data_IF_035718211551
#
_entry.id   IF_035718211551
#
_cell.length_a   1.000
_cell.length_b   1.000
_cell.length_c   1.000
_cell.angle_alpha   90.00
_cell.angle_beta   90.00
_cell.angle_gamma   90.00
#
_symmetry.space_group_name_H-M   'P 1'
#
loop_
_entity.id
_entity.type
_entity.pdbx_description
1 polymer ?
#
# COMPACT_ATOMS: atom_id res chain seq x y z
N UNK A 1 -7.79 -25.06 -3.99
CA UNK A 1 -7.48 -23.98 -5.02
C UNK A 1 -5.79 -24.71 -4.69
N UNK A 2 -5.26 -24.75 -5.53
CA UNK A 2 -3.91 -25.24 -5.63
C UNK A 2 -2.87 -24.73 -4.81
N UNK A 3 -1.99 -24.40 -3.87
CA UNK A 3 -1.39 -23.70 -3.41
C UNK A 3 0.13 -23.29 -4.19
N UNK A 4 -0.13 -22.43 -4.98
CA UNK A 4 0.60 -22.32 -6.12
C UNK A 4 1.45 -20.80 -5.76
N UNK A 5 2.98 -20.72 -5.73
CA UNK A 5 3.96 -19.56 -5.88
C UNK A 5 3.66 -18.72 -6.85
N UNK A 6 3.74 -17.59 -5.96
CA UNK A 6 3.11 -16.22 -6.79
C UNK A 6 4.66 -15.96 -6.70
N UNK A 7 4.62 -15.22 -8.18
CA UNK A 7 5.52 -13.80 -8.58
C UNK A 7 4.88 -12.66 -9.31
N UNK A 8 5.44 -11.73 -8.93
CA UNK A 8 5.19 -10.45 -9.01
C UNK A 8 6.06 -9.75 -10.09
N UNK A 9 5.40 -9.69 -11.31
CA UNK A 9 6.72 -8.86 -12.34
C UNK A 9 5.74 -7.87 -13.00
N UNK A 10 6.54 -6.86 -13.01
CA UNK A 10 6.49 -5.22 -13.67
C UNK A 10 5.32 -5.71 -15.07
N UNK A 11 4.04 -4.70 -14.85
CA UNK A 11 3.10 -4.88 -15.99
C UNK A 11 4.05 -4.51 -17.42
N UNK A 12 4.66 -3.63 -17.25
CA UNK A 12 5.89 -3.52 -18.56
C UNK A 12 6.58 -4.51 -19.07
N UNK A 13 6.92 -5.04 -18.13
CA UNK A 13 7.79 -6.19 -18.53
C UNK A 13 6.95 -7.06 -19.15
N UNK A 14 5.66 -7.59 -18.67
CA UNK A 14 4.77 -8.31 -19.21
C UNK A 14 4.17 -7.95 -20.91
N UNK A 15 3.64 -6.40 -20.33
CA UNK A 15 3.62 -6.87 -22.17
C UNK A 15 4.82 -6.27 -23.28
N UNK A 16 5.51 -5.96 -22.82
CA UNK A 16 6.78 -6.47 -24.16
C UNK A 16 7.32 -8.02 -24.11
N UNK A 17 6.68 -9.47 -23.53
CA UNK A 17 7.34 -10.49 -23.39
C UNK A 17 7.11 -10.87 -25.11
N UNK A 18 7.81 -11.54 -25.37
CA UNK A 18 7.74 -12.07 -27.09
C UNK A 18 7.69 -13.88 -26.57
N UNK A 19 6.64 -14.14 -27.38
CA UNK A 19 6.40 -15.56 -27.61
C UNK A 19 6.08 -15.99 -26.07
N UNK A 20 5.47 -16.06 -25.41
CA UNK A 20 5.28 -16.27 -23.96
C UNK A 20 6.28 -16.17 -23.01
N UNK A 21 7.54 -16.40 -23.45
CA UNK A 21 8.77 -16.67 -22.77
C UNK A 21 9.22 -15.11 -21.95
N UNK A 22 8.96 -15.61 -20.13
CA UNK A 22 9.76 -14.39 -19.29
C UNK A 22 11.03 -14.38 -18.90
N UNK A 23 12.06 -14.12 -19.29
CA UNK A 23 13.09 -14.18 -18.57
C UNK A 23 13.15 -12.93 -17.44
N UNK A 24 13.45 -13.88 -16.49
CA UNK A 24 13.71 -13.78 -14.93
C UNK A 24 15.07 -12.88 -15.04
N UNK A 25 14.79 -11.27 -13.79
CA UNK A 25 15.67 -10.85 -13.49
C UNK A 25 16.89 -12.17 -12.33
N UNK A 26 17.84 -11.48 -11.80
CA UNK A 26 18.77 -12.18 -11.21
C UNK A 26 18.41 -12.46 -9.74
N UNK A 27 17.08 -11.41 -9.32
CA UNK A 27 16.91 -11.23 -8.19
C UNK A 27 15.63 -12.28 -7.81
N UNK A 28 14.73 -12.35 -9.14
CA UNK A 28 13.51 -13.32 -9.26
C UNK A 28 14.32 -14.79 -9.50
N UNK A 29 14.87 -15.05 -9.96
CA UNK A 29 15.90 -16.15 -10.40
C UNK A 29 16.26 -16.99 -9.47
N UNK A 30 17.27 -16.20 -8.28
CA UNK A 30 17.68 -16.20 -7.45
C UNK A 30 16.40 -16.73 -6.57
N UNK A 31 15.21 -16.21 -5.92
CA UNK A 31 14.12 -16.56 -5.16
C UNK A 31 13.21 -17.80 -5.92
N UNK A 32 13.15 -17.69 -6.82
CA UNK A 32 12.49 -19.12 -7.78
C UNK A 32 13.36 -20.49 -7.43
N UNK A 33 14.38 -20.24 -7.54
CA UNK A 33 15.61 -21.83 -7.50
C UNK A 33 16.29 -21.88 -6.36
N UNK A 34 16.43 -20.46 -5.45
CA UNK A 34 17.13 -20.98 -4.06
C UNK A 34 16.26 -21.00 -2.98
N UNK A 35 15.11 -19.62 -2.86
CA UNK A 35 14.16 -19.91 -2.11
C UNK A 35 13.19 -20.80 -1.76
N UNK A 36 12.43 -20.38 -2.93
CA UNK A 36 11.13 -21.79 -3.19
C UNK A 36 11.42 -22.98 -3.78
N UNK A 37 12.84 -23.13 -4.27
CA UNK A 37 13.02 -24.23 -5.22
C UNK A 37 12.21 -24.59 -5.88
N UNK A 38 11.73 -23.99 -6.63
CA UNK A 38 10.25 -24.34 -7.79
C UNK A 38 11.73 -25.20 -9.19
N UNK A 39 11.30 -26.75 -9.43
CA UNK A 39 12.03 -27.52 -10.47
C UNK A 39 11.60 -26.90 -11.68
N UNK A 40 12.29 -27.44 -13.04
CA UNK A 40 11.68 -27.08 -14.35
C UNK A 40 10.55 -27.92 -14.62
N UNK A 41 9.53 -27.80 -15.54
CA UNK A 41 8.07 -27.99 -15.38
C UNK A 41 7.11 -27.79 -14.18
N UNK A 42 7.45 -27.59 -13.21
CA UNK A 42 6.41 -26.39 -12.44
C UNK A 42 5.55 -25.81 -12.53
N UNK A 43 4.33 -25.31 -12.37
CA UNK A 43 3.50 -24.21 -12.68
C UNK A 43 3.72 -23.57 -11.52
N UNK A 44 3.66 -22.32 -11.69
CA UNK A 44 3.67 -20.83 -11.16
C UNK A 44 2.79 -20.15 -11.33
N UNK A 45 2.16 -18.77 -10.15
CA UNK A 45 1.56 -17.71 -10.92
C UNK A 45 2.06 -17.05 -11.10
N UNK A 46 1.94 -15.70 -12.21
CA UNK A 46 2.79 -14.19 -12.36
C UNK A 46 1.55 -13.59 -12.18
N UNK A 47 1.56 -12.60 -11.45
CA UNK A 47 0.89 -11.02 -11.52
C UNK A 47 1.51 -9.84 -12.21
N UNK A 48 0.77 -8.83 -12.54
CA UNK A 48 1.39 -7.96 -12.95
C UNK A 48 0.96 -6.81 -11.94
N UNK A 49 0.51 -6.74 -10.94
CA UNK A 49 0.07 -6.63 -9.26
C UNK A 49 -0.93 -5.16 -10.04
N UNK A 50 -1.70 -5.52 -11.09
CA UNK A 50 -2.47 -4.55 -11.53
C UNK A 50 -3.96 -5.13 -11.87
N UNK A 51 -4.39 -6.29 -11.24
CA UNK A 51 -5.28 -6.96 -10.83
C UNK A 51 -5.58 -8.30 -12.57
N UNK A 52 -4.51 -8.63 -12.89
CA UNK A 52 -3.72 -9.49 -13.61
C UNK A 52 -3.20 -10.86 -12.95
N UNK A 53 -3.67 -11.85 -13.74
CA UNK A 53 -3.02 -13.18 -12.99
C UNK A 53 -2.65 -14.10 -14.30
N UNK A 54 -1.73 -14.78 -14.44
CA UNK A 54 -1.77 -15.64 -15.35
C UNK A 54 -0.25 -16.94 -14.49
N UNK A 55 -1.22 -17.84 -15.44
CA UNK A 55 -0.10 -19.36 -14.93
C UNK A 55 1.09 -19.77 -16.05
N UNK A 56 1.79 -20.39 -15.51
CA UNK A 56 3.57 -19.88 -16.00
C UNK A 56 4.01 -21.35 -15.54
N UNK A 57 4.57 -21.48 -16.54
CA UNK A 57 5.79 -22.96 -16.01
C UNK A 57 6.84 -22.58 -16.12
N UNK A 58 7.97 -23.26 -15.47
CA UNK A 58 9.15 -22.90 -15.23
C UNK A 58 9.96 -23.87 -16.07
N UNK A 59 10.65 -23.19 -17.19
CA UNK A 59 11.51 -24.12 -18.44
C UNK A 59 13.13 -24.01 -18.12
N UNK A 60 13.45 -23.00 -17.47
CA UNK A 60 14.67 -22.91 -17.39
C UNK A 60 15.23 -22.26 -15.74
N UNK A 61 16.09 -22.21 -15.95
CA UNK A 61 16.56 -21.32 -14.52
C UNK A 61 16.10 -20.30 -14.37
N UNK A 62 16.30 -19.39 -15.55
CA UNK A 62 16.12 -18.45 -15.54
C UNK A 62 14.78 -18.08 -16.55
N UNK A 63 13.63 -18.95 -17.15
CA UNK A 63 13.01 -18.47 -17.90
C UNK A 63 11.90 -19.09 -17.54
N UNK A 64 10.35 -18.45 -17.58
CA UNK A 64 9.15 -18.69 -17.44
C UNK A 64 8.51 -18.78 -18.87
N UNK A 65 7.65 -19.98 -18.71
CA UNK A 65 7.00 -19.95 -20.31
C UNK A 65 5.47 -19.40 -19.77
N UNK A 66 4.54 -18.36 -20.09
CA UNK A 66 3.21 -17.93 -19.49
C UNK A 66 2.56 -18.71 -20.80
N UNK A 67 1.40 -19.33 -20.08
CA UNK A 67 0.58 -20.26 -20.37
C UNK A 67 -0.81 -18.84 -20.85
N UNK A 68 -1.13 -18.74 -22.10
CA UNK A 68 -2.32 -18.11 -22.81
C UNK A 68 -1.65 -16.51 -22.32
N UNK A 69 -0.66 -15.68 -22.94
CA UNK A 69 -0.27 -14.61 -22.32
C UNK A 69 -1.04 -13.67 -22.73
N UNK A 70 -2.04 -13.87 -23.89
CA UNK A 70 -3.20 -12.96 -24.49
C UNK A 70 -4.68 -12.52 -23.31
N UNK A 71 -4.36 -13.92 -22.47
CA UNK A 71 -5.40 -13.97 -21.99
C UNK A 71 -5.33 -14.34 -19.85
N UNK A 72 -5.23 -13.61 -19.29
CA UNK A 72 -5.02 -13.78 -17.78
C UNK A 72 -5.88 -15.00 -17.35
N UNK A 73 -5.52 -15.41 -16.65
CA UNK A 73 -6.04 -16.92 -15.99
C UNK A 73 -6.76 -15.90 -15.08
N UNK A 74 -6.68 -15.27 -14.33
CA UNK A 74 -8.20 -14.29 -13.65
C UNK A 74 -7.87 -12.99 -13.94
N UNK A 75 -8.73 -11.94 -14.00
CA UNK A 75 -8.43 -10.59 -13.76
C UNK A 75 -9.66 -10.24 -12.73
N UNK A 76 -8.98 -9.62 -12.03
CA UNK A 76 -9.87 -8.59 -10.74
C UNK A 76 -9.91 -7.33 -11.27
N UNK A 77 -10.88 -6.57 -11.28
CA UNK A 77 -10.98 -5.23 -11.53
C UNK A 77 -10.59 -4.08 -10.05
N UNK A 78 -10.13 -3.06 -10.29
CA UNK A 78 -9.79 -2.37 -9.62
C UNK A 78 -10.82 -1.54 -8.47
N UNK A 79 -10.76 -1.69 -7.32
CA UNK A 79 -11.55 -1.36 -6.07
C UNK A 79 -12.11 0.03 -6.69
N UNK A 80 -13.19 0.50 -6.61
CA UNK A 80 -14.23 1.66 -6.61
C UNK A 80 -13.84 3.09 -5.99
N UNK A 81 -13.39 2.43 -4.38
CA UNK A 81 -13.17 3.27 -3.41
C UNK A 81 -11.84 3.09 -3.26
N UNK A 82 -10.82 3.76 -3.37
CA UNK A 82 -9.30 3.62 -3.03
C UNK A 82 -8.83 3.83 -1.90
N UNK A 83 -7.92 3.28 -0.95
CA UNK A 83 -7.93 3.22 0.37
C UNK A 83 -6.26 3.91 0.52
N UNK A 84 -5.96 5.21 0.73
CA UNK A 84 -4.76 5.65 1.47
C UNK A 84 -4.17 5.36 2.93
N UNK A 85 -3.05 5.21 3.11
CA UNK A 85 -2.44 5.65 4.50
C UNK A 85 -1.50 6.57 4.41
N UNK A 86 -1.23 7.85 4.89
CA UNK A 86 -0.42 8.84 5.10
C UNK A 86 0.31 9.08 6.39
N UNK A 87 1.72 8.77 6.55
CA UNK A 87 2.54 7.93 7.80
C UNK A 87 3.68 8.85 7.56
N UNK A 88 3.59 9.88 8.81
CA UNK A 88 5.17 10.08 9.39
C UNK A 88 5.95 9.06 9.86
N UNK A 89 6.84 8.80 8.76
CA UNK A 89 7.78 7.75 8.96
C UNK A 89 8.37 7.81 10.40
N UNK A 90 8.15 6.60 11.41
CA UNK A 90 8.51 6.62 12.54
C UNK A 90 9.78 6.16 13.13
N UNK A 91 10.36 6.39 13.79
CA UNK A 91 11.73 5.53 13.90
C UNK A 91 12.00 4.37 13.70
N UNK A 92 11.36 3.62 13.71
CA UNK A 92 11.62 2.18 13.87
C UNK A 92 9.49 1.53 13.10
N UNK A 93 9.63 0.55 12.52
CA UNK A 93 8.70 -0.49 12.25
C UNK A 93 7.60 0.52 10.97
N UNK A 94 8.45 0.98 9.84
CA UNK A 94 8.10 1.63 8.94
C UNK A 94 7.55 0.36 7.88
N UNK A 95 8.61 -0.81 7.84
CA UNK A 95 8.74 -2.07 6.85
C UNK A 95 7.69 -2.90 7.69
N UNK A 96 7.21 -2.84 9.02
CA UNK A 96 6.00 -3.65 9.22
C UNK A 96 4.65 -3.10 8.98
N UNK A 97 4.34 -1.19 8.96
CA UNK A 97 3.47 -0.42 8.21
C UNK A 97 3.05 -1.03 6.68
N UNK A 98 4.42 -0.86 5.86
CA UNK A 98 4.13 -1.42 4.28
C UNK A 98 3.72 -2.68 4.29
N UNK A 99 4.67 -3.69 4.73
CA UNK A 99 4.09 -5.56 4.90
C UNK A 99 2.45 -5.15 5.17
N UNK A 100 2.05 -5.07 6.43
CA UNK A 100 1.00 -5.45 7.07
C UNK A 100 -0.15 -4.64 6.41
N UNK A 101 -0.38 -3.30 6.29
CA UNK A 101 -0.91 -2.42 5.20
C UNK A 101 -1.29 -3.21 4.01
N UNK A 102 -0.28 -4.02 3.03
CA UNK A 102 -0.14 -4.44 2.13
C UNK A 102 -1.27 -5.46 2.04
N UNK A 103 -0.89 -6.16 2.88
CA UNK A 103 -2.02 -7.47 3.67
C UNK A 103 -3.40 -7.21 3.72
N UNK A 104 -3.56 -5.98 4.65
CA UNK A 104 -5.22 -6.04 4.61
C UNK A 104 -5.53 -4.93 3.67
N UNK A 105 -5.02 -4.21 2.19
CA UNK A 105 -6.23 -4.00 1.79
C UNK A 105 -5.59 -2.74 1.00
N UNK A 106 -4.72 -1.90 1.86
CA UNK A 106 -4.49 -0.48 1.39
C UNK A 106 -3.80 -0.54 -0.25
N UNK A 107 -4.51 0.71 -0.77
CA UNK A 107 -4.26 0.91 -2.56
C UNK A 107 -2.96 2.32 -2.37
N UNK A 108 -2.59 2.88 -1.60
CA UNK A 108 -1.42 4.18 -1.25
C UNK A 108 -1.29 4.46 -0.12
N UNK A 109 0.47 4.33 -0.26
CA UNK A 109 1.06 4.28 0.96
C UNK A 109 1.63 5.66 1.13
N UNK A 110 1.64 6.46 1.74
CA UNK A 110 2.40 7.86 1.60
C UNK A 110 3.39 7.94 2.56
N UNK A 111 4.87 8.02 2.81
CA UNK A 111 5.56 8.56 3.35
C UNK A 111 5.47 10.23 3.77
N UNK A 112 5.40 10.46 4.88
CA UNK A 112 5.50 11.66 5.35
C UNK A 112 6.35 12.18 6.06
N UNK A 113 7.08 13.31 6.10
CA UNK A 113 7.50 14.42 7.14
C UNK A 113 6.91 15.62 7.75
N UNK A 114 7.32 15.40 9.24
CA UNK A 114 6.71 16.36 9.88
C UNK A 114 7.68 17.19 11.02
N UNK A 115 6.85 18.17 12.06
CA UNK A 115 7.81 19.06 12.64
C UNK A 115 8.50 18.38 14.03
N UNK A 116 7.89 17.38 14.26
CA UNK A 116 7.87 16.76 15.88
C UNK A 116 8.60 15.28 15.19
N UNK A 117 9.26 14.67 13.61
CA UNK A 117 9.38 13.74 13.40
C UNK A 117 11.37 13.29 14.09
N UNK A 118 10.78 11.95 14.63
CA UNK A 118 12.45 12.16 15.01
C UNK A 118 13.54 11.87 14.07
N UNK A 119 13.72 11.15 13.27
CA UNK A 119 14.68 10.61 12.40
C UNK A 119 14.29 11.26 10.96
N UNK A 120 14.93 12.36 10.56
CA UNK A 120 14.73 12.97 8.86
C UNK A 120 15.78 11.74 8.18
N UNK A 121 15.44 10.96 7.16
CA UNK A 121 15.68 10.27 6.36
C UNK A 121 16.83 10.39 5.28
N UNK A 122 18.09 10.77 5.26
CA UNK A 122 18.99 10.54 4.50
C UNK A 122 19.17 9.49 3.00
N UNK A 123 19.38 10.05 2.06
CA UNK A 123 18.52 8.80 1.09
C UNK A 123 17.30 7.78 0.93
N UNK A 124 16.52 8.83 0.54
CA UNK A 124 15.31 8.42 0.33
C UNK A 124 15.08 7.09 -0.99
N UNK A 125 16.40 7.30 -2.29
CA UNK A 125 15.74 6.45 -3.25
C UNK A 125 16.00 4.89 -2.95
N UNK A 126 17.08 4.58 -2.16
CA UNK A 126 17.64 3.56 -1.64
C UNK A 126 16.15 2.77 -0.70
N UNK A 127 15.64 3.34 -0.08
CA UNK A 127 14.90 2.67 0.84
C UNK A 127 13.69 2.55 -0.20
N UNK A 128 13.00 3.35 -0.85
CA UNK A 128 12.51 3.20 -1.74
C UNK A 128 12.62 1.90 -2.64
N UNK A 129 13.64 1.54 -3.17
CA UNK A 129 13.89 -0.09 -3.93
C UNK A 129 13.41 -0.70 -2.62
N UNK A 130 13.89 -1.01 -1.17
CA UNK A 130 13.98 -1.81 -0.57
C UNK A 130 12.55 -1.44 0.17
N UNK A 131 11.60 -0.91 0.20
CA UNK A 131 10.44 -0.90 0.27
C UNK A 131 9.05 -1.14 -1.06
N UNK A 132 9.65 -1.47 -1.86
CA UNK A 132 9.01 -2.03 -3.20
C UNK A 132 8.95 -3.53 -2.87
N UNK A 133 10.56 -3.68 -2.70
CA UNK A 133 10.54 -5.65 -2.19
C UNK A 133 9.81 -5.98 -1.33
N UNK A 134 9.54 -5.31 -0.11
CA UNK A 134 8.77 -5.35 1.28
C UNK A 134 7.06 -5.80 0.59
N UNK A 135 6.72 -4.85 -0.24
CA UNK A 135 5.61 -4.54 -0.84
C UNK A 135 5.48 -5.59 -1.91
N UNK A 136 6.22 -6.01 -2.38
CA UNK A 136 5.90 -6.71 -3.33
C UNK A 136 6.14 -8.00 -2.56
N UNK A 137 7.21 -9.02 -1.64
CA UNK A 137 6.77 -9.94 -0.99
C UNK A 137 5.57 -10.14 -0.10
N UNK A 138 4.77 -9.03 -0.12
CA UNK A 138 3.50 -9.31 1.07
C UNK A 138 2.55 -9.27 0.09
N UNK A 139 2.34 -8.70 -1.33
CA UNK A 139 1.52 -9.35 -2.50
C UNK A 139 1.39 -10.41 -2.59
N UNK A 140 2.81 -10.92 -2.90
CA UNK A 140 2.83 -12.48 -3.72
C UNK A 140 2.17 -13.39 -2.44
N UNK A 141 2.54 -13.20 -1.01
CA UNK A 141 2.57 -14.01 0.38
C UNK A 141 0.66 -13.84 0.67
N UNK A 142 -0.09 -12.80 0.92
CA UNK A 142 -1.23 -12.43 0.32
C UNK A 142 -2.04 -12.63 -0.40
N UNK A 143 -1.53 -13.55 -1.83
CA UNK A 143 -2.50 -13.49 -3.27
C UNK A 143 -2.97 -12.43 -3.83
N UNK A 144 -3.06 -10.70 -3.22
CA UNK A 144 -3.26 -9.88 -3.79
C UNK A 144 -3.22 -9.67 -5.21
N UNK A 145 -3.84 -8.99 -6.08
CA UNK A 145 -3.79 -8.59 -7.66
C UNK A 145 -3.51 -7.38 -7.65
N UNK A 146 -3.99 -6.49 -7.05
CA UNK A 146 -3.13 -4.87 -6.89
C UNK A 146 -2.91 -4.73 -5.70
N UNK A 147 -1.53 -4.24 -6.48
CA UNK A 147 0.02 -4.02 -5.65
C UNK A 147 -0.41 -2.18 -4.87
N UNK A 148 -0.19 -1.97 -3.69
CA UNK A 148 -0.50 -0.79 -3.28
C UNK A 148 0.99 0.20 -4.27
N UNK A 149 0.64 1.54 -4.30
CA UNK A 149 1.53 2.53 -4.57
C UNK A 149 2.33 3.12 -2.99
N UNK A 150 3.70 2.63 -3.42
CA UNK A 150 4.21 3.84 -2.01
C UNK A 150 4.75 5.18 -3.10
N UNK A 151 4.01 6.28 -2.35
CA UNK A 151 4.64 7.48 -3.13
C UNK A 151 5.75 8.28 -2.75
N UNK A 152 6.38 9.13 -3.04
CA UNK A 152 7.13 9.38 -2.94
C UNK A 152 7.46 10.77 -1.68
N UNK A 153 8.32 10.65 -0.43
CA UNK A 153 8.23 11.39 0.94
C UNK A 153 8.10 13.00 0.28
N UNK A 154 7.39 13.17 0.99
CA UNK A 154 6.95 14.84 0.79
C UNK A 154 6.63 15.20 2.70
N UNK A 155 6.68 16.28 2.91
CA UNK A 155 6.35 17.43 4.20
C UNK A 155 4.69 17.48 4.22
N UNK A 156 4.04 17.56 5.09
CA UNK A 156 2.73 17.31 5.47
C UNK A 156 2.36 18.54 5.02
N UNK A 157 2.66 19.87 5.02
CA UNK A 157 1.87 20.80 4.91
C UNK A 157 1.96 20.63 3.23
N UNK A 158 2.86 20.54 2.51
CA UNK A 158 2.87 20.55 1.09
C UNK A 158 1.89 19.23 0.52
N UNK A 159 1.98 18.32 1.10
CA UNK A 159 1.46 17.29 0.73
C UNK A 159 -0.12 17.33 0.58
N UNK A 160 -0.64 18.16 2.00
CA UNK A 160 -2.29 18.19 2.51
C UNK A 160 -2.36 19.80 1.23
N UNK A 161 -1.39 20.61 0.84
CA UNK A 161 -1.69 21.64 -0.03
C UNK A 161 -2.32 21.06 -1.33
N UNK A 162 -1.07 19.95 -1.82
CA UNK A 162 -1.45 19.34 -3.25
C UNK A 162 -3.23 18.71 -3.21
N UNK A 163 -3.45 17.79 -1.86
CA UNK A 163 -5.07 17.56 -2.47
C UNK A 163 -5.70 18.47 -2.70
N UNK A 164 -6.78 18.66 -3.54
CA UNK A 164 -7.94 19.55 -3.86
C UNK A 164 -8.87 19.47 -2.92
N UNK A 165 -9.46 18.14 -2.92
CA UNK A 165 -10.52 17.52 -2.15
C UNK A 165 -10.37 17.22 -0.70
N UNK A 166 -10.05 18.30 0.17
CA UNK A 166 -9.87 17.85 1.65
C UNK A 166 -10.74 17.28 2.27
N UNK A 167 -11.81 17.21 1.88
CA UNK A 167 -12.79 15.98 2.53
C UNK A 167 -13.05 14.92 2.87
N UNK A 168 -12.04 14.42 1.72
CA UNK A 168 -11.30 12.76 1.94
C UNK A 168 -10.35 12.57 2.94
N UNK A 169 -9.58 13.84 3.29
CA UNK A 169 -8.64 13.66 4.53
C UNK A 169 -9.13 13.54 5.77
N UNK A 170 -9.15 12.48 6.71
CA UNK A 170 -8.52 11.85 8.04
C UNK A 170 -7.87 12.05 8.59
N UNK A 171 -7.39 13.14 9.82
CA UNK A 171 -6.61 13.16 10.70
C UNK A 171 -6.24 12.50 11.93
N UNK A 172 -5.48 11.73 11.91
CA UNK A 172 -5.57 10.63 13.40
C UNK A 172 -4.72 11.90 14.75
N UNK A 173 -5.96 11.75 15.69
CA UNK A 173 -4.85 12.66 16.99
C UNK A 173 -5.21 11.81 17.91
N UNK A 174 -4.58 12.01 19.35
CA UNK A 174 -4.70 11.07 20.63
C UNK A 174 -5.00 12.74 21.45
N UNK A 175 -5.70 11.94 22.36
CA UNK A 175 -5.88 12.89 23.90
C UNK A 175 -6.79 14.04 22.95
N UNK A 176 -7.65 13.97 22.31
CA UNK A 176 -8.90 14.35 22.03
C UNK A 176 -10.16 14.00 22.40
N UNK A 177 -10.89 14.30 23.39
CA UNK A 177 -12.23 13.93 23.55
C UNK A 177 -13.42 14.43 23.01
N UNK A 178 -13.04 15.53 22.45
CA UNK A 178 -13.74 15.37 21.11
C UNK A 178 -13.90 15.18 19.51
N UNK A 179 -12.92 14.88 19.03
CA UNK A 179 -12.86 13.82 17.91
C UNK A 179 -14.01 12.83 17.79
N UNK A 180 -14.29 12.19 17.05
CA UNK A 180 -15.14 11.32 16.54
C UNK A 180 -14.19 9.82 16.30
N UNK A 181 -14.49 8.65 16.39
CA UNK A 181 -14.10 7.59 16.26
C UNK A 181 -13.58 7.10 14.21
N UNK A 182 -12.39 7.26 13.67
CA UNK A 182 -12.46 7.06 12.42
C UNK A 182 -13.38 6.13 11.54
N UNK A 183 -14.66 5.44 12.18
CA UNK A 183 -15.57 4.37 11.56
C UNK A 183 -16.48 5.24 11.28
N UNK A 184 -16.85 6.19 12.66
CA UNK A 184 -18.14 7.07 12.61
C UNK A 184 -17.95 8.06 11.24
N UNK A 185 -16.32 8.98 11.36
CA UNK A 185 -16.21 10.03 10.16
C UNK A 185 -16.65 9.00 9.13
N UNK A 186 -15.76 8.08 8.73
CA UNK A 186 -16.09 7.34 7.46
C UNK A 186 -17.38 6.90 6.97
N UNK A 187 -18.33 6.69 7.66
CA UNK A 187 -20.05 6.69 7.61
C UNK A 187 -20.47 7.93 6.92
N UNK A 188 -20.02 9.35 7.80
CA UNK A 188 -20.60 10.62 7.28
C UNK A 188 -19.76 11.07 6.09
N UNK A 189 -18.93 10.03 5.47
CA UNK A 189 -18.54 10.18 4.27
C UNK A 189 -18.28 10.05 3.23
N UNK A 190 -19.23 8.87 2.91
CA UNK A 190 -20.21 7.68 2.06
C UNK A 190 -20.18 8.56 0.84
N UNK A 191 -21.11 9.84 0.80
CA UNK A 191 -21.27 10.44 -0.14
C UNK A 191 -20.34 11.69 -0.71
N UNK A 192 -19.25 11.37 -0.25
CA UNK A 192 -18.35 12.55 -0.48
C UNK A 192 -17.35 11.73 -1.46
N UNK A 193 -17.48 10.85 -1.51
CA UNK A 193 -16.05 10.33 -2.63
C UNK A 193 -16.77 10.61 -4.18
N UNK A 194 -16.90 11.61 -4.94
CA UNK A 194 -17.09 12.11 -6.04
C UNK A 194 -16.59 11.64 -7.27
N UNK A 195 -15.35 10.77 -7.12
CA UNK A 195 -14.73 10.66 -8.61
C UNK A 195 -14.13 9.25 -7.97
N UNK A 196 -14.05 8.57 -8.86
CA UNK A 196 -13.54 7.03 -9.23
C UNK A 196 -12.02 6.78 -9.06
N UNK A 197 -11.42 8.03 -8.96
CA UNK A 197 -10.13 8.25 -8.97
C UNK A 197 -9.45 8.55 -7.05
N UNK A 198 -10.55 9.46 -6.25
CA UNK A 198 -10.41 9.71 -5.33
C UNK A 198 -9.93 8.97 -4.23
N UNK A 199 -8.70 8.95 -3.86
CA UNK A 199 -8.85 8.10 -2.49
C UNK A 199 -8.97 8.73 -1.28
N UNK A 200 -9.63 8.33 -0.21
CA UNK A 200 -9.71 8.18 0.76
C UNK A 200 -8.66 7.78 1.79
N UNK A 201 -8.12 9.11 2.48
CA UNK A 201 -6.72 9.01 3.37
C UNK A 201 -7.10 9.32 4.63
N UNK A 202 -6.46 8.24 5.53
CA UNK A 202 -6.15 8.82 6.87
C UNK A 202 -4.68 8.52 6.91
N UNK A 203 -4.45 10.07 7.40
CA UNK A 203 -3.06 10.54 7.75
C UNK A 203 -2.33 9.81 9.59
N UNK A 204 -1.25 9.55 9.85
CA UNK A 204 -0.55 9.13 11.04
C UNK A 204 0.12 9.79 10.89
N UNK A 205 0.25 10.13 12.38
CA UNK A 205 1.28 11.41 12.89
C UNK A 205 2.70 10.44 13.52
N UNK A 206 3.46 11.25 13.67
CA UNK A 206 4.68 10.83 14.58
C UNK A 206 4.51 10.35 15.75
N UNK A 207 5.41 10.15 16.76
CA UNK A 207 5.58 9.54 17.83
C UNK A 207 5.94 10.80 19.10
N UNK A 208 6.21 11.44 18.54
CA UNK A 208 6.05 13.19 19.39
C UNK A 208 4.36 13.70 18.82
N UNK A 209 3.41 13.36 18.18
CA UNK A 209 2.54 13.88 18.01
C UNK A 209 2.27 15.05 17.02
N UNK A 210 1.50 15.50 16.93
CA UNK A 210 1.78 16.81 16.15
C UNK A 210 1.72 18.13 16.63
N UNK A 211 2.92 19.36 15.97
CA UNK A 211 3.13 20.52 16.49
C UNK A 211 1.72 21.18 17.19
N UNK A 212 1.95 22.45 17.60
CA UNK A 212 1.10 23.40 17.22
C UNK A 212 0.58 23.80 16.14
N UNK A 213 1.63 23.86 15.41
CA UNK A 213 1.58 24.21 13.78
C UNK A 213 0.89 23.37 13.12
N UNK A 214 1.07 22.95 12.97
CA UNK A 214 0.52 21.46 12.37
C UNK A 214 -0.99 21.52 12.48
N UNK A 215 -1.37 21.27 13.88
CA UNK A 215 -2.87 21.55 14.29
C UNK A 215 -3.53 22.48 13.66
N UNK A 216 -3.22 23.45 14.00
CA UNK A 216 -3.21 25.16 13.73
C UNK A 216 -3.59 25.02 12.05
N UNK A 217 -2.75 24.31 11.20
CA UNK A 217 -2.70 24.45 9.47
C UNK A 217 -4.29 23.47 9.35
N UNK A 218 -4.21 22.02 9.69
CA UNK A 218 -5.19 21.22 9.83
C UNK A 218 -6.65 21.61 10.02
N UNK A 219 -6.76 22.52 11.62
CA UNK A 219 -8.07 23.22 11.44
C UNK A 219 -8.46 24.44 10.15
N UNK A 220 -6.97 25.16 10.10
CA UNK A 220 -7.73 26.24 8.90
C UNK A 220 -8.14 25.14 7.44
N UNK A 221 -7.49 24.43 7.24
CA UNK A 221 -8.00 23.61 5.97
C UNK A 221 -9.28 22.35 6.27
N UNK A 222 -9.71 22.93 7.67
CA UNK A 222 -11.17 22.27 7.80
C UNK A 222 -10.90 20.62 7.58
N UNK A 223 -9.92 19.96 8.34
CA UNK A 223 -9.48 18.70 7.73
C UNK A 223 -9.98 17.75 9.82
N UNK A 224 -10.70 16.77 9.13
CA UNK A 224 -11.25 15.91 10.12
C UNK A 224 -10.26 15.58 11.26
N UNK A 225 -10.55 15.81 11.97
CA UNK A 225 -9.73 15.04 13.17
C UNK A 225 -10.74 13.54 13.70
N UNK A 226 -9.75 12.57 14.23
CA UNK A 226 -10.76 11.46 14.67
C UNK A 226 -9.67 10.70 15.70
N UNK A 227 -10.60 9.49 16.87
CA UNK A 227 -9.57 8.62 17.25
C UNK A 227 -9.58 7.28 16.72
N UNK A 228 -8.65 6.41 16.82
CA UNK A 228 -8.57 5.53 16.35
C UNK A 228 -8.88 4.40 17.41
N UNK A 229 -8.44 5.16 18.81
CA UNK A 229 -8.62 3.87 20.34
C UNK A 229 -8.18 4.78 20.93
N UNK A 230 -9.24 4.43 22.69
CA UNK A 230 -9.31 5.25 23.80
C UNK A 230 -7.65 5.36 24.20
N UNK A 231 -6.79 3.87 23.79
CA UNK A 231 -5.54 3.94 23.85
C UNK A 231 -4.67 4.74 22.87
N UNK A 232 -3.59 5.19 23.34
CA UNK A 232 -1.99 5.59 22.83
C UNK A 232 -1.60 4.83 22.01
N UNK A 233 -1.25 4.59 21.03
CA UNK A 233 -1.16 3.43 19.86
C UNK A 233 0.43 4.04 19.12
N UNK A 234 0.73 2.98 19.25
CA UNK A 234 2.79 3.68 18.73
C UNK A 234 2.36 3.56 16.84
N UNK A 235 3.10 4.56 16.37
CA UNK A 235 2.20 5.01 14.77
C UNK A 235 2.32 3.63 14.18
N UNK A 236 3.13 2.93 14.44
CA UNK A 236 2.74 1.33 13.26
C UNK A 236 1.29 0.72 14.03
N UNK A 237 1.25 0.72 15.07
CA UNK A 237 0.02 0.12 14.97
C UNK A 237 -1.37 0.70 14.43
N UNK A 238 -1.03 2.58 14.79
CA UNK A 238 -1.86 3.30 14.33
C UNK A 238 -2.38 2.81 12.83
N UNK A 239 -1.10 2.78 12.41
CA UNK A 239 -1.20 3.09 10.33
C UNK A 239 -1.86 1.46 10.36
N UNK A 240 -1.53 0.11 10.80
CA UNK A 240 -2.32 -0.86 10.54
C UNK A 240 -3.66 -1.02 10.98
N UNK A 241 -3.62 -0.55 12.48
CA UNK A 241 -5.30 -0.67 12.95
C UNK A 241 -6.36 0.31 12.01
N UNK A 242 -6.10 1.24 11.66
CA UNK A 242 -6.10 2.69 10.82
C UNK A 242 -6.83 2.09 9.42
N UNK A 243 -5.52 1.35 8.49
CA UNK A 243 -6.00 0.64 7.19
C UNK A 243 -7.14 -0.77 7.44
N UNK A 244 -7.07 -1.15 8.36
CA UNK A 244 -7.83 -2.12 9.07
C UNK A 244 -9.77 -1.81 8.77
N UNK A 245 -9.94 -0.47 9.79
CA UNK A 245 -10.70 0.26 9.50
C UNK A 245 -11.12 0.67 8.63
N UNK A 246 -10.29 1.24 7.52
CA UNK A 246 -10.06 1.60 5.88
C UNK A 246 -10.91 0.62 5.10
N UNK A 247 -10.38 -0.69 5.33
CA UNK A 247 -10.71 -1.64 3.96
C UNK A 247 -12.06 -2.29 4.82
N UNK A 248 -12.10 -2.63 6.04
CA UNK A 248 -13.74 -2.82 6.23
C UNK A 248 -14.61 -2.02 5.80
N UNK A 249 -14.73 -0.67 6.26
CA UNK A 249 -15.66 0.21 5.62
C UNK A 249 -15.57 0.32 4.35
N UNK A 250 -14.29 -0.16 3.11
CA UNK A 250 -14.81 -0.15 1.52
C UNK A 250 -15.50 -1.66 1.52
N UNK A 251 -15.14 -2.93 2.34
CA UNK A 251 -15.93 -4.29 1.57
C UNK A 251 -17.89 -4.13 2.53
N UNK A 252 -17.73 -2.48 3.18
CA UNK A 252 -19.77 -2.81 3.42
C UNK A 252 -20.39 -2.07 2.07
N UNK A 253 -19.70 -1.98 1.00
CA UNK A 253 -19.99 -1.12 -0.16
C UNK A 253 -20.19 -2.16 -1.13
#
# INVERSE_FOLDING_TARGET
>A
MEDLTRLIISHERIENIKNNNLELSKEEAHYINKVMRIKNGKEIFITNGKGSLWKAIKVKNDCLEIIQLKKPYLFQEQEIYLLGIAVVIPKSGFEDILKMCTEIGIDFIQPLYSDRQVKKYTNFSNKLIRWNSIINEAVEQCERLWRPYILNDINVFDWINSIENKDIISVSVTRDDTSDHLNNCLKKKQNILKKKEEVLWNVIGPEGGWSQGEIQFFIKNKIAFVKLSENILRTSTAAIYATSILNQWRNDF
#
